data_IF_721583348272
#
_entry.id   IF_721583348272
#
_cell.length_a   1.000
_cell.length_b   1.000
_cell.length_c   1.000
_cell.angle_alpha   90.00
_cell.angle_beta   90.00
_cell.angle_gamma   90.00
#
_symmetry.space_group_name_H-M   'P 1'
#
loop_
_entity.id
_entity.type
_entity.pdbx_description
1 polymer ?
#
# COMPACT_ATOMS: atom_id res chain seq x y z
N UNK A 1 -30.49 -2.65 10.62
CA UNK A 1 -29.37 -2.79 9.85
C UNK A 1 -29.24 -4.03 8.80
N UNK A 2 -30.13 -4.13 7.42
CA UNK A 2 -30.37 -4.52 6.24
C UNK A 2 -29.15 -4.20 5.41
N UNK A 3 -28.61 -3.52 5.46
CA UNK A 3 -28.01 -2.56 4.56
C UNK A 3 -26.72 -3.42 4.53
N UNK A 4 -25.76 -3.49 5.51
CA UNK A 4 -24.86 -3.96 6.18
C UNK A 4 -24.84 -5.69 5.59
N UNK A 5 -25.79 -6.08 6.20
CA UNK A 5 -25.80 -7.86 5.58
C UNK A 5 -25.68 -8.26 4.65
N UNK A 6 -26.71 -6.87 3.50
CA UNK A 6 -26.31 -7.18 2.26
C UNK A 6 -25.02 -6.89 1.54
N UNK A 7 -24.17 -5.79 2.39
CA UNK A 7 -22.65 -5.65 1.57
C UNK A 7 -21.94 -6.73 2.24
N UNK A 8 -22.21 -7.36 3.13
CA UNK A 8 -21.05 -8.50 3.71
C UNK A 8 -21.53 -9.92 2.46
N UNK A 9 -22.55 -9.81 2.40
CA UNK A 9 -23.03 -11.17 1.26
C UNK A 9 -22.50 -10.61 -0.08
N UNK A 10 -22.34 -9.10 -1.06
CA UNK A 10 -22.53 -9.07 -1.70
C UNK A 10 -20.69 -9.19 -2.28
N UNK A 11 -19.77 -9.15 -0.64
CA UNK A 11 -18.19 -9.34 -0.46
C UNK A 11 -17.92 -10.44 -0.77
N UNK A 12 -18.92 -11.52 0.16
CA UNK A 12 -18.79 -12.40 0.12
C UNK A 12 -19.17 -13.41 -1.00
N UNK A 13 -19.89 -13.31 -1.85
CA UNK A 13 -20.26 -13.79 -3.17
C UNK A 13 -19.09 -13.62 -4.22
N UNK A 14 -18.74 -12.02 -4.19
CA UNK A 14 -17.39 -11.96 -5.11
C UNK A 14 -16.26 -12.55 -4.23
N UNK A 15 -15.84 -12.55 -3.24
CA UNK A 15 -14.84 -13.34 -2.69
C UNK A 15 -14.58 -14.77 -2.91
N UNK A 16 -16.06 -15.36 -3.31
CA UNK A 16 -16.13 -17.01 -3.88
C UNK A 16 -15.90 -16.85 -5.21
N UNK A 17 -16.67 -15.83 -6.00
CA UNK A 17 -15.93 -15.81 -7.24
C UNK A 17 -14.77 -15.82 -7.70
N UNK A 18 -14.03 -14.97 -6.72
CA UNK A 18 -12.81 -14.33 -7.20
C UNK A 18 -11.76 -16.42 -6.82
N UNK A 19 -12.47 -16.99 -5.82
CA UNK A 19 -11.40 -17.90 -4.94
C UNK A 19 -11.54 -18.90 -6.20
N UNK A 20 -12.61 -18.74 -6.69
CA UNK A 20 -13.61 -20.57 -7.86
C UNK A 20 -13.17 -20.17 -9.01
N UNK A 21 -13.18 -19.13 -9.56
CA UNK A 21 -13.35 -18.36 -11.13
C UNK A 21 -13.00 -17.03 -11.86
N UNK A 22 -11.83 -16.80 -10.67
CA UNK A 22 -10.91 -16.00 -10.90
C UNK A 22 -10.98 -15.12 -12.37
N UNK A 23 -10.52 -15.79 -13.47
CA UNK A 23 -10.47 -14.84 -14.96
C UNK A 23 -11.27 -15.33 -15.41
N UNK A 24 -12.84 -15.77 -14.65
CA UNK A 24 -13.92 -15.61 -15.16
C UNK A 24 -14.76 -14.55 -14.67
N UNK A 25 -14.15 -13.32 -13.75
CA UNK A 25 -14.74 -12.16 -13.11
C UNK A 25 -14.80 -10.82 -14.35
N UNK A 26 -16.18 -10.66 -14.34
CA UNK A 26 -17.09 -9.75 -15.60
C UNK A 26 -16.55 -8.74 -14.44
N UNK A 27 -15.94 -6.96 -15.63
CA UNK A 27 -15.71 -5.69 -15.43
C UNK A 27 -17.18 -5.11 -14.39
N UNK A 28 -18.41 -5.94 -14.77
CA UNK A 28 -19.51 -5.51 -14.07
C UNK A 28 -19.28 -5.86 -12.72
N UNK A 29 -18.76 -6.82 -12.68
CA UNK A 29 -18.42 -7.39 -10.85
C UNK A 29 -17.18 -6.39 -10.14
N UNK A 30 -16.40 -6.19 -10.85
CA UNK A 30 -15.20 -5.15 -10.43
C UNK A 30 -16.11 -3.74 -10.15
N UNK A 31 -17.06 -3.16 -10.85
CA UNK A 31 -17.23 -2.23 -11.07
C UNK A 31 -18.62 -2.09 -9.85
N UNK A 32 -19.04 -3.06 -9.49
CA UNK A 32 -19.99 -3.28 -8.15
C UNK A 32 -19.08 -3.43 -6.67
N UNK A 33 -18.05 -4.18 -6.84
CA UNK A 33 -17.21 -4.16 -5.76
C UNK A 33 -16.11 -2.65 -5.76
N UNK A 34 -15.90 -2.05 -6.73
CA UNK A 34 -14.92 -0.43 -6.04
C UNK A 34 -16.37 0.44 -6.04
N UNK A 35 -17.97 0.36 -6.14
CA UNK A 35 -18.84 1.18 -6.06
C UNK A 35 -19.13 0.62 -4.28
N UNK A 36 -18.59 -0.47 -3.75
CA UNK A 36 -18.97 -1.03 -2.14
C UNK A 36 -17.31 -0.52 -1.94
N UNK A 37 -16.55 -0.48 -2.16
CA UNK A 37 -15.40 0.42 -1.76
C UNK A 37 -15.36 1.88 -1.42
N UNK A 38 -15.92 2.47 -2.74
CA UNK A 38 -16.05 3.65 -2.47
C UNK A 38 -17.21 4.18 -1.27
N UNK A 39 -18.11 3.17 -1.21
CA UNK A 39 -19.62 4.16 0.12
C UNK A 39 -18.24 3.36 1.21
N UNK A 40 -18.16 2.64 1.34
CA UNK A 40 -17.61 1.99 2.40
C UNK A 40 -16.38 3.22 2.99
N UNK A 41 -15.78 3.85 2.06
CA UNK A 41 -14.39 4.96 2.76
C UNK A 41 -15.56 6.30 2.55
N UNK A 42 -16.47 6.53 2.06
CA UNK A 42 -16.95 7.67 2.20
C UNK A 42 -17.79 7.84 3.98
N UNK A 43 -18.33 6.56 3.79
CA UNK A 43 -19.10 5.98 5.18
C UNK A 43 -18.11 6.02 6.61
N UNK A 44 -16.93 5.97 5.98
CA UNK A 44 -15.88 5.82 7.73
C UNK A 44 -15.11 7.32 7.44
N UNK A 45 -14.96 7.81 6.37
CA UNK A 45 -14.75 9.19 6.55
C UNK A 45 -15.82 10.54 7.41
N UNK A 46 -17.21 9.97 7.11
CA UNK A 46 -17.92 10.83 7.64
C UNK A 46 -18.75 10.67 9.25
N UNK A 47 -18.32 9.00 9.50
CA UNK A 47 -18.16 8.55 11.30
C UNK A 47 -17.10 9.19 11.59
N UNK A 48 -15.80 9.91 11.29
CA UNK A 48 -14.60 10.44 12.39
C UNK A 48 -15.06 11.83 12.50
N UNK A 49 -15.82 12.34 12.81
CA UNK A 49 -16.66 13.68 13.26
C UNK A 49 -17.62 13.72 14.05
N UNK A 50 -18.11 12.66 14.32
CA UNK A 50 -19.54 12.07 15.29
C UNK A 50 -19.25 11.39 16.54
N UNK A 51 -20.03 11.45 17.71
CA UNK A 51 -20.17 10.38 18.66
C UNK A 51 -20.20 8.89 17.55
N UNK A 52 -19.18 8.52 17.72
CA UNK A 52 -18.87 7.36 17.13
C UNK A 52 -19.55 5.83 17.11
N UNK A 53 -20.02 4.96 16.41
CA UNK A 53 -20.65 4.03 16.83
C UNK A 53 -19.50 3.08 16.52
N UNK A 54 -18.82 2.78 17.89
CA UNK A 54 -17.72 1.79 17.91
C UNK A 54 -17.96 0.82 16.96
N UNK A 55 -18.71 -0.05 17.06
CA UNK A 55 -19.29 -1.67 16.37
C UNK A 55 -19.60 -1.21 14.81
N UNK A 56 -20.22 -0.06 14.51
CA UNK A 56 -20.25 0.41 12.90
C UNK A 56 -18.82 0.82 12.48
N UNK A 57 -17.95 1.47 12.85
CA UNK A 57 -16.63 1.71 12.41
C UNK A 57 -16.36 0.33 12.08
N UNK A 58 -16.03 -0.38 13.15
CA UNK A 58 -15.14 -1.69 13.26
C UNK A 58 -15.72 -2.46 12.33
N UNK A 59 -16.94 -2.65 11.73
CA UNK A 59 -17.69 -3.50 10.59
C UNK A 59 -17.21 -2.96 9.45
N UNK A 60 -16.85 -1.92 9.41
CA UNK A 60 -16.38 -0.79 8.09
C UNK A 60 -15.27 -1.47 7.69
N UNK A 61 -14.35 -1.17 8.82
CA UNK A 61 -13.15 -1.48 8.77
C UNK A 61 -13.02 -3.13 8.32
N UNK A 62 -13.77 -4.32 8.68
CA UNK A 62 -13.36 -5.71 8.37
C UNK A 62 -13.91 -5.78 6.84
N UNK A 63 -15.04 -4.76 6.80
CA UNK A 63 -15.63 -5.32 4.93
C UNK A 63 -14.56 -4.40 4.34
N UNK A 64 -13.58 -3.20 4.39
CA UNK A 64 -12.68 -2.62 3.82
C UNK A 64 -11.59 -3.67 3.48
N UNK A 65 -11.07 -4.29 4.60
CA UNK A 65 -9.80 -5.76 4.75
C UNK A 65 -10.91 -6.43 3.60
N UNK A 66 -11.83 -7.16 3.36
CA UNK A 66 -12.74 -8.56 3.02
C UNK A 66 -12.52 -7.52 1.11
N UNK A 67 -12.85 -6.57 0.94
CA UNK A 67 -13.01 -5.55 -0.30
C UNK A 67 -11.08 -5.98 -0.64
N UNK A 68 -10.67 -5.54 -0.12
CA UNK A 68 -8.93 -5.82 -0.64
C UNK A 68 -8.47 -6.99 -0.56
N UNK A 69 -8.57 -8.04 0.07
CA UNK A 69 -8.31 -9.42 0.03
C UNK A 69 -8.93 -9.87 -1.33
N UNK A 70 -10.46 -9.81 -2.03
CA UNK A 70 -10.94 -10.21 -2.97
C UNK A 70 -10.30 -9.32 -4.04
N UNK A 71 -9.91 -8.38 -3.96
CA UNK A 71 -8.96 -7.18 -5.10
C UNK A 71 -7.64 -8.68 -5.63
N UNK A 72 -6.50 -8.29 -4.54
CA UNK A 72 -5.54 -9.45 -4.24
C UNK A 72 -5.81 -10.42 -4.82
N UNK A 73 -6.93 -10.97 -4.33
CA UNK A 73 -6.31 -12.14 -5.25
C UNK A 73 -7.27 -12.36 -6.83
N UNK A 74 -7.51 -11.56 -6.86
CA UNK A 74 -8.37 -11.76 -8.19
C UNK A 74 -7.21 -11.09 -9.52
N UNK A 75 -6.10 -10.54 -8.89
CA UNK A 75 -4.83 -9.95 -9.43
C UNK A 75 -3.77 -11.32 -9.63
N UNK A 76 -3.98 -12.20 -8.36
CA UNK A 76 -2.99 -13.08 -8.76
C UNK A 76 -2.58 -13.78 -10.26
N UNK A 77 -1.45 -13.81 -10.79
CA UNK A 77 -1.19 -14.51 -11.94
C UNK A 77 -2.21 -13.57 -13.11
N UNK A 78 -3.07 -12.74 -13.17
CA UNK A 78 -3.95 -12.24 -14.13
C UNK A 78 -3.68 -10.90 -14.47
N UNK A 79 -2.75 -10.77 -15.74
CA UNK A 79 -2.73 -9.11 -16.02
C UNK A 79 -3.76 -8.65 -16.43
N UNK A 80 -4.63 -9.70 -17.38
CA UNK A 80 -6.07 -8.89 -17.66
C UNK A 80 -6.93 -8.24 -16.22
N UNK A 81 -6.77 -8.81 -15.22
CA UNK A 81 -8.03 -8.08 -13.82
C UNK A 81 -6.57 -7.17 -13.38
N UNK A 82 -5.15 -7.44 -13.21
CA UNK A 82 -4.75 -6.12 -13.22
C UNK A 82 -4.87 -5.16 -13.89
N UNK A 83 -4.78 -4.96 -14.74
CA UNK A 83 -5.01 -4.09 -16.11
C UNK A 83 -6.70 -3.58 -16.12
N UNK A 84 -7.46 -3.99 -15.67
CA UNK A 84 -9.18 -3.94 -15.78
C UNK A 84 -9.20 -3.35 -14.43
N UNK A 85 -8.51 -3.77 -13.39
CA UNK A 85 -9.02 -2.92 -12.03
C UNK A 85 -7.72 -1.71 -11.74
N UNK A 86 -6.77 -1.17 -12.29
CA UNK A 86 -6.46 -0.21 -12.61
C UNK A 86 -7.03 0.93 -13.33
N UNK A 87 -7.58 0.53 -14.76
CA UNK A 87 -8.40 1.31 -15.54
C UNK A 87 -9.92 1.41 -15.13
N UNK A 88 -10.44 1.23 -13.73
CA UNK A 88 -11.92 0.74 -12.88
C UNK A 88 -11.30 2.51 -11.85
N UNK A 89 -9.69 2.75 -11.52
CA UNK A 89 -9.89 3.47 -10.80
C UNK A 89 -9.77 3.00 -9.39
N UNK A 90 -9.55 2.00 -9.34
CA UNK A 90 -9.37 0.87 -7.86
C UNK A 90 -8.15 1.73 -7.14
N UNK A 91 -7.21 1.86 -8.23
CA UNK A 91 -5.56 2.55 -7.48
C UNK A 91 -5.84 3.45 -6.91
N UNK A 92 -6.07 4.42 -7.27
CA UNK A 92 -6.84 5.84 -6.87
C UNK A 92 -8.02 5.70 -5.46
N UNK A 93 -9.12 4.64 -5.70
CA UNK A 93 -9.52 5.07 -4.32
C UNK A 93 -8.68 4.20 -3.08
N UNK A 94 -8.07 3.48 -3.65
CA UNK A 94 -7.23 2.59 -2.70
C UNK A 94 -6.48 3.21 -1.90
N UNK A 95 -5.09 4.16 -2.60
CA UNK A 95 -4.21 5.45 -2.19
C UNK A 95 -4.99 6.19 -1.34
N UNK A 96 -6.13 6.85 -1.77
CA UNK A 96 -6.52 7.76 -0.95
C UNK A 96 -7.41 7.57 0.20
N UNK A 97 -8.28 5.86 0.78
CA UNK A 97 -8.37 5.38 1.92
C UNK A 97 -6.97 4.79 2.48
N UNK A 98 -5.76 4.35 2.10
CA UNK A 98 -4.06 3.77 2.60
C UNK A 98 -4.36 5.37 3.80
N UNK A 99 -4.13 6.66 2.56
CA UNK A 99 -4.25 7.90 3.45
C UNK A 99 -4.26 7.95 4.69
N UNK A 100 -6.23 8.16 4.44
CA UNK A 100 -6.96 8.47 5.46
C UNK A 100 -6.26 7.45 6.95
N UNK A 101 -6.61 6.07 6.27
CA UNK A 101 -6.49 5.09 7.71
C UNK A 101 -4.94 5.37 8.49
N UNK A 102 -4.11 5.58 7.56
CA UNK A 102 -3.03 6.18 8.12
C UNK A 102 -2.82 7.25 9.49
N UNK A 103 -4.26 8.55 8.47
CA UNK A 103 -4.23 9.81 9.16
C UNK A 103 -5.21 9.87 10.33
N UNK A 104 -6.24 8.80 10.28
CA UNK A 104 -7.14 8.83 11.41
C UNK A 104 -6.56 8.28 12.82
N UNK A 105 -7.12 9.36 13.89
CA UNK A 105 -7.20 8.98 15.12
C UNK A 105 -7.98 8.24 15.47
N UNK A 106 -8.63 7.01 15.07
CA UNK A 106 -9.72 6.30 15.48
C UNK A 106 -9.41 5.57 16.69
N UNK A 107 -10.33 5.79 17.37
CA UNK A 107 -10.31 4.68 18.89
C UNK A 107 -9.74 3.08 19.34
N UNK A 108 -10.20 3.19 18.05
CA UNK A 108 -9.66 1.34 17.83
C UNK A 108 -7.98 1.52 16.27
N UNK A 109 -7.18 1.35 17.04
CA UNK A 109 -5.71 1.83 15.88
C UNK A 109 -5.51 0.48 15.69
N UNK A 110 -5.83 -0.25 16.45
CA UNK A 110 -5.39 -1.93 16.31
C UNK A 110 -6.21 -2.42 14.86
N UNK A 111 -7.55 -2.09 14.88
CA UNK A 111 -8.16 -1.93 13.80
C UNK A 111 -8.27 -2.21 12.58
N UNK A 112 -7.40 -0.87 12.26
CA UNK A 112 -7.02 -0.45 10.88
C UNK A 112 -5.88 -0.86 10.49
N UNK A 113 -4.87 -1.42 11.03
CA UNK A 113 -4.43 -2.40 10.66
C UNK A 113 -3.91 -3.32 9.55
N UNK A 114 -5.32 -4.31 9.67
CA UNK A 114 -5.57 -4.81 9.07
C UNK A 114 -6.18 -4.79 7.17
N UNK A 115 -7.11 -3.59 7.03
CA UNK A 115 -7.52 -3.05 6.04
C UNK A 115 -6.10 -2.55 5.28
N UNK A 116 -5.20 -1.72 6.19
CA UNK A 116 -4.09 -1.30 5.65
C UNK A 116 -3.22 -2.57 5.63
N UNK A 117 -2.71 -3.54 6.00
CA UNK A 117 -2.19 -4.24 4.95
C UNK A 117 -2.88 -4.93 4.17
N UNK A 118 -4.46 -5.01 3.82
CA UNK A 118 -4.58 -5.62 2.54
C UNK A 118 -4.76 -4.89 1.33
N UNK A 119 -5.13 -3.43 2.06
CA UNK A 119 -4.58 -2.58 0.73
C UNK A 119 -3.64 -2.59 -0.01
N UNK A 120 -2.06 -2.65 0.75
CA UNK A 120 -0.93 -2.57 0.47
C UNK A 120 -0.60 -3.67 -0.30
N UNK A 121 -1.54 -5.12 0.48
CA UNK A 121 -0.80 -6.16 -0.40
C UNK A 121 -1.55 -6.56 -2.01
N UNK A 122 -2.66 -6.00 -1.92
CA UNK A 122 -3.26 -5.59 -3.45
C UNK A 122 -2.55 -4.91 -3.81
N UNK A 123 -2.03 -3.70 -3.85
CA UNK A 123 -1.42 -3.08 -4.79
C UNK A 123 -0.38 -4.09 -4.77
N UNK A 124 0.43 -4.76 -4.41
CA UNK A 124 1.42 -5.07 -4.33
C UNK A 124 1.02 -6.40 -5.74
N UNK A 125 0.08 -7.09 -5.56
CA UNK A 125 -0.30 -8.02 -6.72
C UNK A 125 -0.92 -7.04 -7.48
N UNK A 126 -1.35 -6.03 -7.70
CA UNK A 126 -1.95 -5.48 -8.60
C UNK A 126 -0.52 -4.61 -9.52
N UNK A 127 0.65 -4.50 -9.51
CA UNK A 127 1.94 -4.12 -9.60
C UNK A 127 2.63 -5.16 -10.36
N UNK A 128 2.48 -6.62 -9.91
CA UNK A 128 3.49 -7.68 -10.34
C UNK A 128 3.76 -7.81 -11.72
N UNK A 129 4.41 -7.85 -12.37
CA UNK A 129 5.23 -8.05 -13.78
C UNK A 129 3.94 -7.43 -14.82
N UNK A 130 3.45 -6.12 -14.16
CA UNK A 130 2.64 -5.16 -15.01
C UNK A 130 3.15 -4.05 -14.93
N UNK A 131 3.91 -3.37 -16.05
CA UNK A 131 4.14 -1.62 -15.99
C UNK A 131 3.98 -0.60 -15.52
N UNK A 132 2.29 -1.00 -16.29
CA UNK A 132 1.74 0.20 -16.19
C UNK A 132 0.72 0.13 -15.10
N UNK A 133 0.69 -0.55 -14.29
CA UNK A 133 -0.03 -0.90 -12.57
C UNK A 133 1.51 -0.40 -12.21
N UNK A 134 2.71 -0.64 -12.24
CA UNK A 134 3.58 0.14 -11.48
C UNK A 134 3.89 1.99 -11.34
N UNK A 135 3.86 1.78 -12.60
CA UNK A 135 4.03 3.22 -12.93
C UNK A 135 2.37 3.97 -12.11
N UNK A 136 1.15 3.69 -12.35
CA UNK A 136 0.29 4.90 -11.52
C UNK A 136 0.33 4.54 -10.55
N UNK A 137 0.94 2.92 -9.91
CA UNK A 137 1.10 3.52 -7.96
C UNK A 137 2.03 4.23 -8.09
N UNK A 138 2.97 4.18 -8.30
CA UNK A 138 4.08 5.06 -8.38
C UNK A 138 3.94 6.98 -8.29
N UNK A 139 3.32 7.00 -9.69
CA UNK A 139 2.40 8.25 -9.73
C UNK A 139 2.23 8.98 -8.60
N UNK A 140 0.93 8.08 -8.18
CA UNK A 140 0.06 8.71 -6.81
C UNK A 140 0.23 8.81 -5.56
N UNK A 141 1.63 7.65 -5.33
CA UNK A 141 2.08 7.45 -4.17
C UNK A 141 3.41 8.49 -3.58
N UNK A 142 4.04 8.51 -4.52
CA UNK A 142 5.52 8.67 -4.53
C UNK A 142 5.41 10.33 -4.50
N UNK A 143 6.34 10.45 -3.33
CA UNK A 143 7.41 10.18 -2.40
C UNK A 143 6.20 10.37 -1.07
N UNK A 144 5.31 11.18 -0.89
CA UNK A 144 4.51 11.15 0.16
C UNK A 144 4.10 10.08 1.05
N UNK A 145 3.25 9.44 0.31
CA UNK A 145 2.55 8.28 0.71
C UNK A 145 3.18 7.34 1.01
N UNK A 146 4.46 6.55 0.24
CA UNK A 146 5.27 5.48 0.51
C UNK A 146 5.85 6.16 1.59
N UNK A 147 6.56 6.99 1.74
CA UNK A 147 7.31 7.60 3.06
C UNK A 147 6.53 7.61 4.28
N UNK A 148 4.93 8.06 4.65
CA UNK A 148 3.94 7.66 5.45
C UNK A 148 3.63 6.13 5.83
N UNK A 149 3.45 5.55 4.82
CA UNK A 149 3.43 3.92 5.09
C UNK A 149 4.46 3.22 5.73
N UNK A 150 5.82 3.39 4.93
CA UNK A 150 7.11 3.10 5.88
C UNK A 150 7.36 3.13 7.30
N UNK A 151 6.70 4.11 7.03
CA UNK A 151 6.69 5.14 8.68
C UNK A 151 5.86 4.81 9.78
N UNK A 152 4.51 3.23 9.60
CA UNK A 152 3.49 2.64 10.30
C UNK A 152 4.14 2.02 11.44
N UNK A 153 3.57 2.17 12.71
CA UNK A 153 4.21 1.64 14.20
C UNK A 153 3.93 0.68 13.49
N UNK A 154 3.83 -0.85 12.68
CA UNK A 154 3.52 -1.80 12.55
C UNK A 154 4.08 -2.79 12.07
N UNK A 155 5.14 -3.38 12.01
CA UNK A 155 5.90 -4.06 11.53
C UNK A 155 5.46 -4.95 10.04
N UNK A 156 4.55 -5.45 9.87
CA UNK A 156 3.73 -6.17 8.76
C UNK A 156 3.41 -4.84 7.65
N UNK A 157 2.64 -4.07 8.27
CA UNK A 157 2.49 -2.54 7.11
C UNK A 157 3.98 -2.27 6.68
N UNK A 158 4.61 -2.41 7.03
CA UNK A 158 5.84 -1.65 6.35
C UNK A 158 6.47 -2.74 5.56
N UNK A 159 6.96 -4.12 5.69
CA UNK A 159 7.30 -4.51 5.51
C UNK A 159 5.90 -5.00 3.87
N UNK A 160 5.04 -4.88 4.34
CA UNK A 160 4.39 -5.13 2.54
C UNK A 160 4.25 -3.70 2.21
N UNK A 161 4.86 -2.86 2.49
CA UNK A 161 4.69 -1.33 2.21
C UNK A 161 6.38 -1.33 1.23
N UNK A 162 7.57 -1.79 1.57
CA UNK A 162 8.82 -2.70 1.45
C UNK A 162 8.79 -3.27 0.20
N UNK A 163 7.84 -4.10 -0.10
CA UNK A 163 7.36 -5.05 -1.08
C UNK A 163 6.98 -4.04 -2.09
N UNK A 164 5.92 -3.14 -1.88
CA UNK A 164 5.64 -2.62 -3.07
C UNK A 164 6.18 -1.33 -3.40
N UNK A 165 7.42 -0.66 -3.10
CA UNK A 165 8.36 -0.23 -3.02
C UNK A 165 9.15 -0.78 -4.09
N UNK A 166 9.41 -1.64 -3.54
CA UNK A 166 10.41 -2.89 -4.28
C UNK A 166 9.96 -2.94 -5.86
N UNK A 167 8.69 -3.43 -5.81
CA UNK A 167 8.07 -4.39 -6.73
C UNK A 167 8.16 -2.95 -8.19
N UNK A 168 7.72 -1.62 -7.22
CA UNK A 168 7.50 -0.19 -8.48
C UNK A 168 8.93 0.19 -9.05
N UNK A 169 10.05 -0.10 -8.26
CA UNK A 169 11.08 0.36 -8.71
C UNK A 169 12.13 0.11 -9.97
N UNK A 170 12.24 1.52 -10.30
CA UNK A 170 13.43 0.68 -11.45
C UNK A 170 14.47 2.47 -11.62
N UNK A 171 15.42 1.58 -12.56
CA UNK A 171 16.39 3.25 -12.97
C UNK A 171 15.92 4.26 -12.61
N UNK A 172 14.83 4.90 -13.65
CA UNK A 172 14.35 5.83 -13.84
C UNK A 172 13.92 6.48 -12.33
N UNK A 173 12.84 5.96 -11.36
CA UNK A 173 12.83 5.71 -10.26
C UNK A 173 13.36 6.49 -9.13
N UNK A 174 15.07 5.50 -9.45
CA UNK A 174 16.12 5.80 -8.83
C UNK A 174 16.40 6.94 -8.88
N UNK A 175 16.75 7.25 -10.10
CA UNK A 175 17.11 8.84 -10.66
C UNK A 175 16.47 10.04 -9.58
N UNK A 176 14.89 9.82 -9.89
CA UNK A 176 14.17 10.66 -9.04
C UNK A 176 13.85 10.14 -7.78
N UNK A 177 14.25 9.61 -7.14
CA UNK A 177 14.10 9.47 -5.59
C UNK A 177 15.68 10.18 -5.09
N UNK A 178 16.78 10.47 -6.29
CA UNK A 178 18.00 10.94 -6.19
C UNK A 178 17.76 12.56 -5.79
N UNK A 179 16.79 13.05 -5.97
CA UNK A 179 16.66 14.48 -5.58
C UNK A 179 16.06 15.07 -4.41
N UNK A 180 17.03 16.01 -4.46
CA UNK A 180 16.99 16.38 -2.89
C UNK A 180 15.66 16.58 -1.79
N UNK A 181 14.40 17.06 -2.82
CA UNK A 181 12.59 17.00 -2.00
C UNK A 181 12.61 15.69 -1.87
N UNK A 182 13.19 14.19 -2.36
CA UNK A 182 12.49 13.12 -2.26
C UNK A 182 13.35 12.14 -1.69
N UNK A 183 15.18 12.85 -0.79
CA UNK A 183 15.57 12.00 -0.20
C UNK A 183 15.40 11.18 0.90
N UNK A 184 14.48 11.91 1.52
CA UNK A 184 14.00 11.52 2.93
C UNK A 184 13.32 10.04 2.93
N UNK A 185 12.79 9.54 1.55
CA UNK A 185 12.27 8.57 1.56
C UNK A 185 13.21 7.47 0.93
N UNK A 186 14.13 7.60 0.87
CA UNK A 186 15.61 6.35 0.56
C UNK A 186 16.41 6.48 1.85
N UNK A 187 16.19 7.72 2.99
CA UNK A 187 16.76 7.54 4.51
C UNK A 187 16.21 6.77 4.74
N UNK A 188 14.92 6.38 4.69
CA UNK A 188 14.02 5.82 5.58
C UNK A 188 14.19 4.48 5.35
N UNK A 189 14.39 4.15 4.15
CA UNK A 189 14.31 2.31 3.34
C UNK A 189 16.12 2.29 4.56
N UNK A 190 16.71 3.36 4.38
CA UNK A 190 17.80 3.02 4.44
C UNK A 190 17.96 2.64 6.16
N UNK A 191 17.11 3.46 6.94
CA UNK A 191 17.08 2.92 8.40
C UNK A 191 16.28 2.11 8.95
N UNK A 192 15.41 1.61 8.22
CA UNK A 192 14.79 0.49 8.20
C UNK A 192 15.55 -0.76 7.71
N UNK A 193 16.68 -0.99 6.82
CA UNK A 193 17.55 -1.70 6.76
C UNK A 193 18.71 -1.70 7.61
N UNK A 194 18.81 -0.84 8.50
CA UNK A 194 19.80 -0.69 9.54
C UNK A 194 19.30 -1.63 10.95
N UNK A 195 17.94 -0.81 11.30
CA UNK A 195 17.20 -0.90 12.60
C UNK A 195 16.10 -2.58 12.76
N UNK A 196 16.37 -2.86 11.43
CA UNK A 196 14.86 -3.82 10.91
C UNK A 196 15.23 -4.98 9.99
N UNK A 197 16.61 -5.83 10.23
CA UNK A 197 17.55 -6.72 9.36
C UNK A 197 16.65 -7.94 8.48
N UNK A 198 15.62 -8.34 9.03
CA UNK A 198 14.51 -9.32 8.91
C UNK A 198 13.58 -8.84 8.17
N UNK A 199 13.24 -7.40 7.61
CA UNK A 199 12.77 -7.06 6.57
C UNK A 199 13.51 -6.75 5.23
N UNK A 200 13.54 -7.76 4.90
CA UNK A 200 14.32 -8.90 3.22
C UNK A 200 13.71 -7.39 2.24
N UNK A 201 12.99 -7.01 1.72
CA UNK A 201 12.68 -6.02 1.02
C UNK A 201 13.42 -5.07 1.05
N UNK A 202 13.47 -4.19 2.41
CA UNK A 202 15.32 -3.28 2.55
C UNK A 202 16.23 -3.90 2.29
N UNK A 203 16.57 -4.53 2.32
CA UNK A 203 17.66 -5.29 2.07
C UNK A 203 17.92 -5.16 0.74
N UNK A 204 16.86 -6.07 -0.08
CA UNK A 204 17.32 -6.02 -1.53
C UNK A 204 17.04 -4.65 -2.36
N UNK A 205 16.01 -3.56 -1.54
CA UNK A 205 16.22 -2.06 -2.19
C UNK A 205 17.50 -1.67 -2.01
N UNK A 206 18.26 -2.04 -0.67
CA UNK A 206 19.28 -1.37 -0.46
C UNK A 206 20.69 -1.99 -1.75
N UNK A 207 20.54 -2.98 -1.67
CA UNK A 207 21.65 -3.95 -2.62
C UNK A 207 21.38 -3.94 -3.80
N UNK A 208 19.92 -3.80 -4.30
CA UNK A 208 19.30 -4.20 -5.85
C UNK A 208 19.46 -2.76 -6.25
N UNK A 209 19.35 -1.49 -5.81
CA UNK A 209 18.90 -0.22 -6.20
C UNK A 209 19.47 0.90 -6.25
N UNK A 210 19.89 1.04 -4.90
CA UNK A 210 20.15 2.09 -4.22
C UNK A 210 22.02 2.30 -4.25
N UNK A 211 22.44 1.24 -3.81
CA UNK A 211 23.90 1.66 -3.68
C UNK A 211 24.43 1.03 -5.37
N UNK A 212 23.82 1.29 -6.41
CA UNK A 212 24.13 1.07 -7.30
C UNK A 212 23.90 2.58 -8.12
N UNK A 213 22.98 3.52 -7.58
CA UNK A 213 23.35 5.08 -8.22
C UNK A 213 24.23 5.56 -7.29
N UNK A 214 25.47 6.19 -7.93
CA UNK A 214 26.00 6.93 -6.94
C UNK A 214 25.27 7.85 -6.68
N UNK A 215 24.45 9.25 -7.55
CA UNK A 215 23.85 10.50 -7.13
C UNK A 215 22.88 9.82 -6.01
N UNK A 216 22.18 8.60 -5.75
CA UNK A 216 21.30 8.45 -4.41
C UNK A 216 22.13 8.46 -3.53
N UNK A 217 23.48 7.40 -3.75
CA UNK A 217 24.20 7.26 -2.22
C UNK A 217 25.17 9.04 -1.98
N UNK A 218 25.26 9.97 -2.89
CA UNK A 218 25.91 10.60 -2.13
C UNK A 218 25.31 11.79 -1.83
N UNK A 219 23.56 11.86 -2.32
CA UNK A 219 22.78 12.58 -2.05
C UNK A 219 21.98 12.29 -0.62
N UNK A 220 22.37 10.69 -0.10
CA UNK A 220 22.18 10.21 1.05
C UNK A 220 22.98 10.68 2.39
N UNK A 221 24.53 10.47 1.56
CA UNK A 221 25.15 11.27 2.96
C UNK A 221 25.03 12.58 3.07
N UNK A 222 25.05 13.64 2.08
CA UNK A 222 24.55 14.86 2.32
C UNK A 222 23.32 15.13 3.11
N UNK A 223 22.61 14.27 3.11
CA UNK A 223 21.64 14.44 3.48
C UNK A 223 21.77 13.51 5.45
N UNK A 224 22.27 12.96 5.23
CA UNK A 224 22.58 12.35 6.61
C UNK A 224 23.59 13.17 7.79
N UNK A 225 22.81 13.17 9.21
CA UNK A 225 23.49 14.29 10.06
C UNK A 225 24.93 13.79 10.33
N UNK A 226 26.08 14.79 10.70
CA UNK A 226 27.17 13.91 11.11
C UNK A 226 27.52 13.06 12.05
N UNK A 227 26.56 12.90 12.98
CA UNK A 227 26.74 11.65 13.93
C UNK A 227 25.83 10.11 12.92
N UNK A 228 24.88 9.89 12.26
CA UNK A 228 24.92 8.80 11.45
C UNK A 228 25.87 8.35 10.04
N UNK A 229 26.49 9.57 10.16
CA UNK A 229 27.34 9.22 8.73
C UNK A 229 28.58 8.15 9.46
N UNK A 230 29.29 7.99 10.95
CA UNK A 230 30.27 7.53 11.58
C UNK A 230 30.06 5.69 11.53
N UNK A 231 28.22 5.56 11.85
CA UNK A 231 28.25 4.43 11.97
C UNK A 231 27.62 3.83 11.03
N UNK A 232 27.25 4.37 10.13
CA UNK A 232 27.46 3.28 8.46
C UNK A 232 27.80 2.61 7.98
N UNK A 233 29.22 3.05 8.45
CA UNK A 233 30.57 1.83 8.19
C UNK A 233 31.15 1.52 8.80
N UNK A 234 31.35 1.83 9.87
CA UNK A 234 32.11 1.79 10.93
C UNK A 234 32.29 -0.42 11.60
N UNK A 235 30.77 -0.54 11.04
CA UNK A 235 30.74 -2.32 11.58
C UNK A 235 30.64 -3.20 10.31
N UNK A 236 31.35 -3.34 9.42
CA UNK A 236 31.93 -3.77 7.97
C UNK A 236 33.11 -4.34 8.18
#
# INVERSE_FOLDING_TARGET
>A
NLGSTALHIQISVFLFLVVCLRDAVEEQAFSRLLKVLTRLSEDLQAASGEDEDLQSVTLQLQLIAECFRAQRNSCVQSTRNQSLLRELGFVDVTLKLLSFLRNTNLESRDGIFEPLRCGIQFLGNLAVGNQMCKDNIWQLSFPNLLLQLLSVDDEKTVNYASMVFHTCLDEAKVEELSEPQNIELALRVMELCRTQPDLDWTVLIATQHFLKSSALVENMYSGMSHHDRYLTFAER
#
